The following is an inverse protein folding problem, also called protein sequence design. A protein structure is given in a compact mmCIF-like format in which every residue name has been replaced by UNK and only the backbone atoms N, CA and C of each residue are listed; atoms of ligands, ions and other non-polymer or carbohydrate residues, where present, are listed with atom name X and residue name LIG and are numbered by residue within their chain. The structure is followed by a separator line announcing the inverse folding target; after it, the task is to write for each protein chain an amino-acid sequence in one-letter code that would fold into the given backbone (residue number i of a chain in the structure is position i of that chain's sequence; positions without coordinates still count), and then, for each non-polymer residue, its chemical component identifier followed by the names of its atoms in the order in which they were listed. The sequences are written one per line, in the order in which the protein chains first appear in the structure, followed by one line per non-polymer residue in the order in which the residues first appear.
data_IF_398935339981
#
_entry.id   IF_398935339981
#
_cell.length_a   1.000
_cell.length_b   1.000
_cell.length_c   1.000
_cell.angle_alpha   90.00
_cell.angle_beta   90.00
_cell.angle_gamma   90.00
#
_symmetry.space_group_name_H-M   'P 1'
#
loop_
_entity.id
_entity.type
_entity.pdbx_description
1 polymer ?
#
# COMPACT_ATOMS: atom_id res chain seq x y z
N UNK A 1 19.00 12.97 -8.07
CA UNK A 1 18.88 11.76 -9.09
C UNK A 1 16.80 12.11 -9.21
N UNK A 2 16.41 11.67 -10.52
CA UNK A 2 14.87 11.55 -10.32
C UNK A 2 14.64 10.43 -9.68
N UNK A 3 13.59 10.20 -8.48
CA UNK A 3 13.26 9.13 -8.42
C UNK A 3 11.87 8.36 -8.63
N UNK A 4 12.11 7.47 -9.88
CA UNK A 4 10.59 6.94 -10.54
C UNK A 4 10.02 6.36 -9.13
N UNK A 5 8.22 7.26 -8.67
CA UNK A 5 7.56 6.69 -7.97
C UNK A 5 6.62 6.06 -8.25
N UNK A 6 6.54 4.60 -8.48
CA UNK A 6 5.31 4.29 -8.71
C UNK A 6 4.30 3.83 -7.86
N UNK A 7 2.98 3.73 -8.61
CA UNK A 7 1.67 3.46 -7.58
C UNK A 7 0.85 1.74 -8.02
N UNK A 8 0.90 1.21 -7.46
CA UNK A 8 0.17 -0.12 -7.48
C UNK A 8 -1.10 -0.49 -6.53
N UNK A 9 -2.24 -0.75 -6.78
CA UNK A 9 -3.38 -1.36 -6.46
C UNK A 9 -3.95 -2.50 -6.32
N UNK A 10 -4.21 -3.26 -4.95
CA UNK A 10 -4.41 -4.39 -5.29
C UNK A 10 -5.74 -4.79 -4.07
N UNK A 11 -6.27 -5.75 -4.61
CA UNK A 11 -7.64 -6.03 -3.45
C UNK A 11 -7.15 -7.78 -2.83
N UNK A 12 -6.92 -7.57 -2.10
CA UNK A 12 -6.81 -8.81 -1.13
C UNK A 12 -8.01 -9.01 0.17
N UNK A 13 -7.76 -10.03 0.31
CA UNK A 13 -9.01 -10.95 1.05
C UNK A 13 -8.75 -11.15 2.44
N UNK A 14 -9.17 -10.29 3.32
CA UNK A 14 -8.43 -10.34 5.09
C UNK A 14 -10.02 -10.35 5.85
N UNK A 15 -9.88 -11.27 6.49
CA UNK A 15 -10.51 -12.36 7.18
C UNK A 15 -12.45 -11.80 6.54
N UNK A 16 -12.53 -12.47 5.17
CA UNK A 16 -13.35 -12.89 4.17
C UNK A 16 -13.97 -11.66 3.42
N UNK A 17 -13.35 -10.54 3.62
CA UNK A 17 -13.68 -8.72 3.30
C UNK A 17 -12.58 -8.40 2.28
N UNK A 18 -13.08 -8.25 1.01
CA UNK A 18 -12.02 -7.68 -0.03
C UNK A 18 -11.39 -5.98 0.62
N UNK A 19 -10.60 -5.90 1.41
CA UNK A 19 -9.71 -4.76 1.31
C UNK A 19 -9.12 -4.24 0.23
N UNK A 20 -9.12 -2.88 -0.05
CA UNK A 20 -8.66 -2.38 -0.95
C UNK A 20 -6.62 -1.75 -0.11
N UNK A 21 -5.66 -2.38 -1.23
CA UNK A 21 -4.64 -1.76 -0.71
C UNK A 21 -3.68 -1.17 -1.54
N UNK A 22 -3.28 0.36 -1.25
CA UNK A 22 -2.21 0.84 -2.50
C UNK A 22 -1.14 0.60 -1.84
N UNK A 23 -0.03 0.52 -2.83
CA UNK A 23 1.12 1.00 -2.12
C UNK A 23 2.19 1.68 -3.03
N UNK A 24 2.92 2.68 -2.45
CA UNK A 24 3.48 3.52 -3.04
C UNK A 24 5.40 3.14 -2.96
N UNK A 25 6.19 3.26 -3.92
CA UNK A 25 7.34 3.10 -3.67
C UNK A 25 8.29 3.02 -5.04
N UNK A 26 9.90 3.04 -4.93
CA UNK A 26 10.54 3.20 -6.35
C UNK A 26 10.66 2.29 -6.94
N UNK A 27 10.32 0.64 -6.49
CA UNK A 27 10.61 -0.47 -7.17
C UNK A 27 9.30 -1.49 -6.79
N UNK A 28 8.57 -1.50 -7.21
CA UNK A 28 7.19 -2.23 -7.11
C UNK A 28 6.99 -3.34 -8.05
N UNK A 29 7.83 -3.33 -8.96
CA UNK A 29 7.83 -4.49 -9.85
C UNK A 29 7.82 -5.66 -10.10
N UNK A 30 8.84 -6.14 -8.92
CA UNK A 30 9.59 -7.63 -8.74
C UNK A 30 9.39 -8.36 -7.64
N UNK A 31 8.50 -7.79 -6.39
CA UNK A 31 8.71 -8.36 -5.25
C UNK A 31 7.46 -9.17 -5.13
N UNK A 32 7.95 -10.34 -5.05
CA UNK A 32 6.94 -11.77 -4.55
C UNK A 32 7.17 -11.94 -3.12
N UNK A 33 6.32 -11.76 -2.73
CA UNK A 33 6.54 -11.98 -0.66
C UNK A 33 7.43 -12.56 -0.26
N UNK A 34 8.21 -13.62 -1.27
CA UNK A 34 9.56 -14.30 -1.00
C UNK A 34 10.82 -13.59 -0.78
N UNK A 35 10.87 -13.18 -1.96
CA UNK A 35 11.97 -11.73 -2.19
C UNK A 35 12.29 -10.53 -0.68
N UNK A 36 10.82 -10.50 -0.53
CA UNK A 36 10.77 -9.44 0.86
C UNK A 36 11.18 -9.91 2.16
N UNK A 37 11.55 -11.63 1.95
CA UNK A 37 12.04 -12.12 3.41
C UNK A 37 13.67 -12.04 3.51
N UNK A 38 14.48 -12.12 2.36
CA UNK A 38 15.99 -11.36 2.26
C UNK A 38 16.49 -10.48 2.23
N UNK A 39 15.51 -9.06 2.53
CA UNK A 39 16.28 -7.95 2.04
C UNK A 39 15.46 -7.09 2.90
N UNK A 40 14.94 -7.08 3.98
CA UNK A 40 14.02 -6.53 5.32
C UNK A 40 14.92 -5.63 6.00
N UNK A 41 16.47 -5.93 5.62
CA UNK A 41 17.18 -4.84 6.57
C UNK A 41 16.98 -3.57 6.32
N UNK A 42 16.86 -3.43 5.15
CA UNK A 42 16.96 -1.85 4.60
C UNK A 42 15.44 -0.99 4.26
N UNK A 43 14.48 -2.00 4.53
CA UNK A 43 13.06 -1.65 4.15
C UNK A 43 12.36 -0.64 5.02
N UNK A 44 11.95 0.46 4.79
CA UNK A 44 10.79 1.31 6.00
C UNK A 44 9.32 1.36 5.02
N UNK A 45 8.30 0.62 5.89
CA UNK A 45 7.59 0.29 5.69
C UNK A 45 6.22 1.55 6.32
N UNK A 46 5.64 2.25 5.70
CA UNK A 46 4.88 3.23 5.99
C UNK A 46 3.55 2.99 5.70
N UNK A 47 3.07 2.90 6.98
CA UNK A 47 1.49 2.39 7.15
C UNK A 47 0.33 3.34 7.21
N UNK A 48 -0.40 3.97 6.12
CA UNK A 48 -1.51 4.78 6.67
C UNK A 48 -2.54 4.10 6.23
N UNK A 49 -3.49 4.27 7.09
CA UNK A 49 -5.40 4.03 7.67
C UNK A 49 -5.97 5.16 6.93
N UNK A 50 -6.85 5.01 5.85
CA UNK A 50 -7.23 6.84 5.53
C UNK A 50 -8.61 7.07 6.50
N UNK A 51 -8.95 7.94 7.20
CA UNK A 51 -10.51 8.43 7.77
C UNK A 51 -11.30 7.91 6.49
N UNK A 52 -11.12 8.83 5.65
CA UNK A 52 -11.89 8.45 4.43
C UNK A 52 -11.75 7.98 2.88
N UNK A 53 -11.62 6.88 3.31
CA UNK A 53 -11.60 6.21 1.65
C UNK A 53 -11.47 6.51 0.27
N UNK A 54 -12.43 7.28 0.41
CA UNK A 54 -13.40 7.61 -1.14
C UNK A 54 -12.28 9.05 -1.56
N UNK A 55 -11.32 9.35 -0.93
CA UNK A 55 -10.31 10.30 -0.99
C UNK A 55 -8.83 9.86 -1.41
N UNK A 56 -9.04 9.26 -2.48
CA UNK A 56 -7.82 8.01 -2.65
C UNK A 56 -6.65 9.13 -3.46
N UNK A 57 -7.33 9.63 -4.51
CA UNK A 57 -6.22 10.80 -4.85
C UNK A 57 -5.38 11.74 -4.55
N UNK A 58 -5.91 11.74 -2.80
CA UNK A 58 -5.66 12.92 -1.51
C UNK A 58 -4.25 12.07 -1.06
N UNK A 59 -4.56 10.63 -0.61
CA UNK A 59 -3.57 9.69 -0.05
C UNK A 59 -2.55 9.63 -0.94
N UNK A 60 -2.42 9.47 -2.86
CA UNK A 60 -1.48 9.00 -3.53
C UNK A 60 -0.20 9.94 -3.68
N UNK A 61 -0.79 11.11 -4.18
CA UNK A 61 -0.32 12.58 -3.83
C UNK A 61 0.78 12.57 -2.28
N UNK A 62 0.08 12.82 -1.43
CA UNK A 62 0.45 12.37 0.08
C UNK A 62 1.41 11.43 -0.05
N UNK A 63 1.22 10.33 -0.66
CA UNK A 63 2.42 9.55 -0.39
C UNK A 63 3.76 9.59 -0.89
N UNK A 64 3.35 9.36 -2.35
CA UNK A 64 4.51 10.55 -3.26
C UNK A 64 5.14 11.69 -2.76
N UNK A 65 4.78 12.74 -2.14
CA UNK A 65 5.03 13.29 -1.34
C UNK A 65 6.40 13.33 -0.45
N UNK A 66 5.64 12.27 0.39
CA UNK A 66 6.18 11.97 1.46
C UNK A 66 7.78 10.55 1.00
N UNK A 67 7.15 9.98 0.06
CA UNK A 67 8.36 9.24 -0.46
C UNK A 67 9.58 9.66 -1.08
N UNK A 68 9.16 11.12 -1.82
CA UNK A 68 10.16 11.90 -2.44
C UNK A 68 11.12 12.64 -1.36
N UNK A 69 10.25 13.41 -0.19
CA UNK A 69 11.10 13.79 0.35
C UNK A 69 12.36 13.13 1.73
N UNK A 70 11.78 11.73 1.79
CA UNK A 70 12.17 11.21 2.52
C UNK A 70 13.29 10.46 1.84
N UNK A 71 13.65 10.01 0.34
CA UNK A 71 14.80 9.61 -0.34
C UNK A 71 15.63 10.99 -0.47
N UNK A 72 15.21 12.32 -0.52
CA UNK A 72 15.98 13.07 -0.51
C UNK A 72 16.79 13.81 0.49
N UNK A 73 16.74 12.99 1.58
CA UNK A 73 16.47 13.23 2.55
C UNK A 73 17.81 12.10 2.92
N UNK A 74 18.17 11.21 2.84
CA UNK A 74 18.97 9.93 3.04
C UNK A 74 19.61 9.98 2.40
N UNK A 75 19.70 10.99 0.21
CA UNK A 75 20.73 11.00 -0.25
C UNK A 75 21.55 12.22 0.23
N UNK A 76 21.36 13.30 0.83
CA UNK A 76 21.71 14.52 1.53
C UNK A 76 22.69 13.90 2.80
N UNK A 77 22.18 12.82 3.53
CA UNK A 77 22.88 12.59 4.61
C UNK A 77 23.72 11.22 4.76
N UNK A 78 24.22 10.90 3.26
CA UNK A 78 24.78 9.64 2.59
C UNK A 78 23.93 8.33 3.63
N UNK A 79 23.21 8.12 4.18
CA UNK A 79 22.10 7.04 4.33
C UNK A 79 22.62 5.59 3.24
N UNK A 80 22.63 4.38 3.98
CA UNK A 80 22.57 3.31 3.12
C UNK A 80 21.07 3.40 2.51
N UNK A 81 21.13 3.03 1.03
CA UNK A 81 19.57 2.97 0.37
C UNK A 81 18.66 2.16 0.70
N UNK A 82 17.60 2.76 1.39
CA UNK A 82 16.34 2.65 2.07
C UNK A 82 15.61 2.29 1.19
N UNK A 83 15.14 1.47 1.04
CA UNK A 83 13.51 1.39 0.08
C UNK A 83 12.34 1.76 0.63
N UNK A 84 12.16 2.91 0.55
CA UNK A 84 10.44 3.52 1.23
C UNK A 84 9.48 3.05 0.70
N UNK A 85 8.34 2.09 1.25
CA UNK A 85 6.99 1.83 0.93
C UNK A 85 6.33 2.72 1.60
N UNK A 86 4.97 3.03 1.21
CA UNK A 86 3.52 3.61 1.75
C UNK A 86 2.46 2.97 1.22
N UNK A 87 1.70 2.66 2.43
CA UNK A 87 1.18 1.74 1.99
C UNK A 87 -0.35 2.18 2.66
N UNK A 88 -1.87 2.31 2.14
CA UNK A 88 -3.21 2.60 2.45
C UNK A 88 -3.62 1.39 2.05
N UNK A 89 -4.28 1.43 2.99
CA UNK A 89 -5.32 0.42 3.72
C UNK A 89 -6.97 0.64 3.69
N UNK A 90 -7.54 0.18 2.74
CA UNK A 90 -8.89 1.00 2.90
C UNK A 90 -9.83 -0.16 3.13
N UNK A 91 -10.73 0.08 3.57
CA UNK A 91 -11.82 -0.86 4.09
C UNK A 91 -13.09 -1.20 3.54
N UNK A 92 -13.60 -1.83 2.93
CA UNK A 92 -14.96 -1.67 2.00
C UNK A 92 -16.32 -0.52 2.25
N UNK A 93 -16.13 0.25 3.78
CA UNK A 93 -17.34 1.22 3.59
C UNK A 93 -17.25 2.13 2.46
N UNK A 94 -16.45 2.47 2.25
CA UNK A 94 -16.47 3.71 1.16
C UNK A 94 -15.50 3.69 -0.05
N UNK A 95 -15.60 2.72 -0.49
CA UNK A 95 -14.63 1.68 -2.00
C UNK A 95 -15.36 1.38 -3.25
N UNK A 96 -15.82 1.70 -3.78
CA UNK A 96 -16.80 0.69 -4.91
C UNK A 96 -15.62 -0.73 -5.43
N UNK A 97 -16.09 -1.94 -4.33
CA UNK A 97 -15.28 -3.03 -5.31
C UNK A 97 -15.83 -3.49 -6.29
N UNK A 98 -14.77 -3.64 -7.44
CA UNK A 98 -14.86 -4.07 -8.74
C UNK A 98 -15.75 -5.37 -9.03
N UNK A 99 -16.58 -5.03 -10.21
CA UNK A 99 -17.72 -5.84 -10.48
C UNK A 99 -16.74 -7.35 -10.67
N UNK A 100 -15.89 -7.70 -10.93
CA UNK A 100 -14.94 -8.94 -11.05
C UNK A 100 -14.64 -9.79 -10.12
N UNK A 101 -14.99 -8.84 -8.94
CA UNK A 101 -14.78 -9.34 -7.31
C UNK A 101 -15.85 -9.93 -6.81
N UNK A 102 -16.88 -8.89 -6.89
CA UNK A 102 -18.17 -9.25 -6.83
C UNK A 102 -18.82 -10.80 -6.99
N UNK A 103 -18.87 -10.63 -7.81
CA UNK A 103 -18.95 -12.41 -8.50
C UNK A 103 -18.24 -13.20 -7.94
N UNK A 104 -17.26 -13.13 -7.51
CA UNK A 104 -16.41 -14.32 -7.02
C UNK A 104 -16.10 -15.48 -6.00
N UNK A 105 -17.65 -15.05 -4.97
CA UNK A 105 -18.45 -16.13 -4.00
C UNK A 105 -17.44 -15.55 -2.78
N UNK A 106 -16.61 -14.98 -3.09
CA UNK A 106 -15.42 -15.22 -1.75
C UNK A 106 -15.75 -14.12 -0.50
N UNK A 107 -16.76 -12.93 -1.20
CA UNK A 107 -16.87 -11.62 -0.36
C UNK A 107 -17.73 -11.64 0.88
N UNK A 108 -17.67 -11.98 2.01
CA UNK A 108 -18.67 -11.83 3.11
C UNK A 108 -19.30 -10.28 2.91
N UNK A 109 -20.30 -10.12 2.94
CA UNK A 109 -21.01 -8.68 2.51
C UNK A 109 -21.22 -8.32 4.38
N UNK A 110 -21.66 -9.35 5.66
CA UNK A 110 -22.22 -8.48 6.40
C UNK A 110 -21.21 -9.65 7.85
N UNK A 111 -21.51 -8.82 8.77
CA UNK A 111 -20.25 -9.64 10.40
C UNK A 111 -19.28 -9.14 10.44
N UNK A 112 -19.16 -8.48 12.00
CA UNK A 112 -17.86 -8.04 12.42
C UNK A 112 -16.98 -8.93 11.98
N UNK A 113 -15.44 -7.65 12.01
CA UNK A 113 -14.28 -8.61 11.97
C UNK A 113 -13.98 -9.49 13.20
N UNK A 114 -14.16 -11.17 12.89
CA UNK A 114 -14.09 -11.90 14.06
C UNK A 114 -12.44 -12.02 13.99
N UNK A 115 -12.25 -11.99 15.36
CA UNK A 115 -10.76 -11.82 15.77
C UNK A 115 -10.53 -13.30 16.36
N UNK A 116 -10.69 -14.06 15.08
CA UNK A 116 -9.86 -15.77 15.62
C UNK A 116 -8.54 -15.61 15.94
#
# INVERSE_FOLDING_TARGET
MLYEINRRVDWVLVGGRWTRVSVIGTDLFNETLDEIRDNIGNRVVILMIPGNPGNDGFYADFGQKILKCLLLRDERVGNRKRHYLFYTVSHLNHVVLPNELKNSGKHRHYGEFLLT
#
